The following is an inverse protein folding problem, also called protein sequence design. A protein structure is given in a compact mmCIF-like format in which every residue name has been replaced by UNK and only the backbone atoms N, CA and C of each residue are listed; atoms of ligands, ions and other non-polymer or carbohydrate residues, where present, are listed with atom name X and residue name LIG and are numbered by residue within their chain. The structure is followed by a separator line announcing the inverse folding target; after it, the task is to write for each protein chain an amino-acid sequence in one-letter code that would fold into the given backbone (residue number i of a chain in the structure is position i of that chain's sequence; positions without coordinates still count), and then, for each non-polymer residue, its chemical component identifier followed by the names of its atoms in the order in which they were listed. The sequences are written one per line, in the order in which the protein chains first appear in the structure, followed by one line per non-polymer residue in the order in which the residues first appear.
data_IF_413882559463
#
_entry.id   IF_413882559463
#
_cell.length_a   1.000
_cell.length_b   1.000
_cell.length_c   1.000
_cell.angle_alpha   90.00
_cell.angle_beta   90.00
_cell.angle_gamma   90.00
#
_symmetry.space_group_name_H-M   'P 1'
#
loop_
_entity.id
_entity.type
_entity.pdbx_description
1 polymer ?
#
# COMPACT_ATOMS: atom_id res chain seq x y z
N UNK A 1 24.22 -21.32 -13.78
CA UNK A 1 23.17 -20.88 -12.73
C UNK A 1 23.01 -19.61 -12.26
N UNK A 2 23.96 -18.59 -12.44
CA UNK A 2 23.57 -17.05 -11.67
C UNK A 2 23.14 -16.57 -12.99
N UNK A 3 23.67 -16.56 -14.29
CA UNK A 3 23.29 -15.95 -15.35
C UNK A 3 21.76 -16.00 -16.04
N UNK A 4 21.52 -17.48 -16.01
CA UNK A 4 20.04 -17.63 -16.64
C UNK A 4 18.57 -16.85 -15.67
N UNK A 5 18.83 -17.02 -14.24
CA UNK A 5 18.09 -16.72 -13.31
C UNK A 5 17.58 -15.01 -13.39
N UNK A 6 18.90 -14.59 -14.21
CA UNK A 6 19.28 -12.82 -14.07
C UNK A 6 18.30 -12.49 -15.57
N UNK A 7 18.25 -13.47 -16.12
CA UNK A 7 17.49 -12.85 -17.61
C UNK A 7 16.25 -13.53 -17.55
N UNK A 8 15.69 -13.76 -16.55
CA UNK A 8 14.23 -14.71 -16.62
C UNK A 8 13.49 -13.56 -15.71
N UNK A 9 13.93 -13.57 -14.51
CA UNK A 9 13.74 -12.45 -13.64
C UNK A 9 13.00 -11.43 -14.26
N UNK A 10 13.36 -10.99 -15.40
CA UNK A 10 12.74 -9.36 -16.30
C UNK A 10 11.40 -10.15 -16.67
N UNK A 11 11.29 -11.22 -16.66
CA UNK A 11 9.78 -11.53 -17.57
C UNK A 11 8.62 -11.46 -16.02
N UNK A 12 8.68 -11.49 -14.97
CA UNK A 12 8.06 -10.84 -13.71
C UNK A 12 7.89 -9.74 -13.67
N UNK A 13 8.08 -9.01 -14.47
CA UNK A 13 8.09 -7.27 -14.37
C UNK A 13 6.52 -7.27 -14.96
N UNK A 14 5.64 -7.22 -14.21
CA UNK A 14 4.43 -7.14 -13.83
C UNK A 14 4.68 -5.94 -12.36
N UNK A 15 5.15 -4.80 -12.05
CA UNK A 15 5.73 -3.85 -11.48
C UNK A 15 3.54 -3.37 -11.24
N UNK A 16 2.83 -3.78 -12.08
CA UNK A 16 1.64 -3.63 -12.50
C UNK A 16 0.85 -4.15 -10.71
N UNK A 17 1.53 -4.94 -10.07
CA UNK A 17 1.16 -5.60 -8.81
C UNK A 17 1.10 -4.23 -7.95
N UNK A 18 2.37 -3.68 -8.04
CA UNK A 18 3.04 -2.73 -6.48
C UNK A 18 2.58 -1.32 -7.12
N UNK A 19 2.50 -1.45 -8.95
CA UNK A 19 2.20 0.38 -9.17
C UNK A 19 0.77 1.06 -8.99
N UNK A 20 -0.32 -0.09 -8.84
CA UNK A 20 -1.45 0.40 -8.93
C UNK A 20 -2.18 0.44 -7.65
N UNK A 21 -1.24 0.36 -6.41
CA UNK A 21 -2.12 0.33 -5.11
C UNK A 21 -1.33 0.89 -3.68
N UNK A 22 -0.77 2.49 -3.90
CA UNK A 22 -0.30 3.05 -3.19
C UNK A 22 -0.63 4.56 -3.72
N UNK A 23 -1.93 4.69 -4.72
CA UNK A 23 -2.86 5.86 -4.79
C UNK A 23 -3.71 4.65 -2.57
N UNK A 24 -3.87 5.39 -1.94
CA UNK A 24 -5.09 5.49 -1.07
C UNK A 24 -6.01 5.31 -2.04
N UNK A 25 -6.82 4.02 -2.19
CA UNK A 25 -7.64 4.13 -3.26
C UNK A 25 -9.07 5.26 -2.17
N UNK A 26 -8.83 6.69 -2.18
CA UNK A 26 -8.87 7.19 -1.64
C UNK A 26 -10.58 7.27 -2.17
N UNK A 27 -11.57 6.78 -1.14
CA UNK A 27 -12.99 5.70 -1.28
C UNK A 27 -13.79 7.11 -2.29
N UNK A 28 -13.40 6.45 -3.00
CA UNK A 28 -14.34 8.20 -4.30
C UNK A 28 -16.20 7.65 -3.93
N UNK A 29 -16.16 6.43 -3.05
CA UNK A 29 -17.71 6.37 -2.12
C UNK A 29 -17.76 7.15 -1.04
N UNK A 30 -16.98 7.16 -0.49
CA UNK A 30 -16.50 7.99 0.80
C UNK A 30 -16.97 9.57 0.21
N UNK A 31 -16.35 10.29 -0.31
CA UNK A 31 -16.30 11.18 -1.55
C UNK A 31 -17.97 11.62 -1.98
N UNK A 32 -18.41 10.84 -2.81
CA UNK A 32 -19.47 11.14 -3.36
C UNK A 32 -20.96 10.71 -1.81
N UNK A 33 -20.13 9.94 -1.01
CA UNK A 33 -21.48 9.90 0.06
C UNK A 33 -21.43 11.18 0.95
N UNK A 34 -20.41 12.01 1.38
CA UNK A 34 -20.30 12.80 2.00
C UNK A 34 -20.80 14.24 1.24
N UNK A 35 -20.29 14.23 -0.24
CA UNK A 35 -20.53 15.37 -0.84
C UNK A 35 -21.89 15.66 -2.09
N UNK A 36 -22.80 14.44 -1.69
CA UNK A 36 -24.29 14.20 -2.28
C UNK A 36 -24.97 15.21 -1.94
N UNK A 37 -24.82 16.21 -1.18
CA UNK A 37 -25.63 17.24 -0.81
C UNK A 37 -25.43 18.45 -1.12
N UNK A 38 -24.32 18.53 -2.00
CA UNK A 38 -23.24 19.69 -2.43
C UNK A 38 -23.36 19.50 -3.83
N UNK A 39 -23.53 20.72 -4.68
CA UNK A 39 -23.52 21.04 -6.27
C UNK A 39 -21.93 20.91 -6.86
N UNK A 40 -21.09 21.72 -5.70
CA UNK A 40 -20.04 22.06 -6.10
C UNK A 40 -18.75 21.27 -5.11
N UNK A 41 -17.99 20.96 -5.08
CA UNK A 41 -16.62 20.25 -4.60
C UNK A 41 -16.60 20.96 -3.05
N UNK A 42 -16.53 22.14 -4.12
CA UNK A 42 -15.53 23.11 -3.25
C UNK A 42 -16.30 23.97 -2.03
N UNK A 43 -17.78 23.71 -2.30
CA UNK A 43 -18.15 23.97 -1.28
C UNK A 43 -18.48 22.24 -0.19
N UNK A 44 -18.49 21.32 -0.67
CA UNK A 44 -18.55 20.26 -0.16
C UNK A 44 -17.09 20.26 0.99
N UNK A 45 -16.13 20.56 0.20
CA UNK A 45 -14.71 21.10 1.13
C UNK A 45 -14.93 21.81 2.53
N UNK A 46 -15.22 23.03 1.82
CA UNK A 46 -15.18 24.07 2.58
C UNK A 46 -16.08 23.89 3.91
N UNK A 47 -17.28 23.40 3.39
CA UNK A 47 -18.10 22.98 4.75
C UNK A 47 -17.31 21.77 5.89
N UNK A 48 -16.83 20.57 4.98
CA UNK A 48 -16.68 19.74 6.08
C UNK A 48 -14.73 20.13 6.74
N UNK A 49 -14.11 21.00 6.01
CA UNK A 49 -12.84 21.71 7.04
C UNK A 49 -13.11 22.41 8.11
N UNK A 50 -14.12 23.24 8.22
CA UNK A 50 -14.60 23.47 9.08
C UNK A 50 -15.74 23.25 9.86
N UNK A 51 -16.45 21.84 9.61
CA UNK A 51 -16.36 21.19 10.75
C UNK A 51 -15.82 20.97 11.84
N UNK A 52 -16.99 21.03 13.16
CA UNK A 52 -16.46 20.61 14.28
C UNK A 52 -16.64 19.00 14.61
N UNK A 53 -17.12 18.53 13.53
CA UNK A 53 -17.16 16.78 13.65
C UNK A 53 -16.14 16.31 13.00
N UNK A 54 -15.40 15.70 13.52
CA UNK A 54 -13.73 14.87 13.05
C UNK A 54 -13.92 14.34 11.81
N UNK A 55 -14.95 12.96 11.83
CA UNK A 55 -15.83 12.57 10.66
C UNK A 55 -15.76 13.65 9.23
N UNK A 56 -16.24 14.89 9.61
CA UNK A 56 -16.85 15.68 8.39
C UNK A 56 -15.22 16.00 8.36
N UNK A 57 -14.23 16.22 8.85
CA UNK A 57 -12.84 16.92 9.02
C UNK A 57 -12.18 16.05 7.89
N UNK A 58 -12.08 14.61 8.47
CA UNK A 58 -11.59 13.60 8.08
C UNK A 58 -11.85 13.42 6.17
N UNK A 59 -13.26 13.29 6.40
CA UNK A 59 -13.89 13.16 4.69
C UNK A 59 -13.44 14.27 3.96
N UNK A 60 -13.06 16.00 4.39
CA UNK A 60 -12.88 16.81 3.63
C UNK A 60 -11.26 17.05 3.47
N UNK A 61 -10.73 16.46 4.43
CA UNK A 61 -9.29 15.86 3.02
C UNK A 61 -9.24 15.13 2.40
N UNK A 62 -9.84 13.58 2.44
CA UNK A 62 -10.10 13.00 1.46
C UNK A 62 -10.55 13.15 -0.29
N UNK A 63 -11.94 14.53 0.18
CA UNK A 63 -12.44 15.50 -0.75
C UNK A 63 -11.04 16.19 -1.49
N UNK A 64 -10.22 16.92 -0.39
CA UNK A 64 -9.21 17.61 -1.34
C UNK A 64 -8.52 17.10 -1.63
N UNK A 65 -7.63 15.67 -1.47
CA UNK A 65 -6.93 14.57 -2.04
C UNK A 65 -7.18 14.42 -3.17
N UNK A 66 -8.79 14.23 -3.86
CA UNK A 66 -9.29 13.85 -4.51
C UNK A 66 -9.35 14.82 -6.00
N UNK A 67 -9.71 16.25 -5.46
CA UNK A 67 -9.77 17.32 -6.21
C UNK A 67 -8.77 18.23 -5.84
N UNK A 68 -7.28 17.85 -5.92
CA UNK A 68 -6.38 18.57 -5.91
C UNK A 68 -6.30 19.66 -6.33
N UNK A 69 -6.50 19.93 -7.87
CA UNK A 69 -6.29 21.19 -8.86
C UNK A 69 -7.40 22.16 -8.43
N UNK A 70 -8.72 21.43 -7.82
CA UNK A 70 -9.43 22.34 -7.96
C UNK A 70 -10.33 23.15 -6.97
N UNK A 71 -9.51 22.65 -5.75
CA UNK A 71 -9.58 22.98 -4.47
C UNK A 71 -8.17 23.79 -3.75
N UNK A 72 -7.14 23.39 -4.37
CA UNK A 72 -5.21 24.03 -3.98
C UNK A 72 -5.55 25.57 -4.44
N UNK A 73 -6.50 25.79 -5.22
CA UNK A 73 -6.16 27.65 -5.14
C UNK A 73 -7.04 28.39 -4.44
N UNK A 74 -7.87 27.64 -3.15
CA UNK A 74 -8.63 27.79 -1.94
C UNK A 74 -8.06 27.61 -0.63
N UNK A 75 -7.46 26.49 -0.94
CA UNK A 75 -6.77 25.65 1.01
C UNK A 75 -5.14 25.58 0.71
N UNK A 76 -4.64 25.79 1.38
CA UNK A 76 -3.33 25.84 1.30
C UNK A 76 -3.16 23.86 1.37
N UNK A 77 -2.22 23.41 0.77
CA UNK A 77 -1.56 21.91 1.10
C UNK A 77 -1.07 21.41 2.45
N UNK A 78 0.15 22.72 2.23
CA UNK A 78 0.75 22.48 4.23
C UNK A 78 0.06 22.99 5.66
N UNK A 79 -0.72 23.49 5.30
CA UNK A 79 -2.33 23.98 6.17
C UNK A 79 -3.28 22.71 6.20
N UNK A 80 -3.75 21.72 5.09
CA UNK A 80 -4.44 20.59 4.99
C UNK A 80 -3.26 19.70 5.88
N UNK A 81 -2.41 19.39 5.43
CA UNK A 81 -1.50 18.44 6.07
C UNK A 81 -1.46 19.12 7.91
N UNK A 82 -1.47 20.21 8.57
CA UNK A 82 -1.44 20.96 9.66
C UNK A 82 -2.78 19.63 10.17
N UNK A 83 -3.85 20.28 9.71
CA UNK A 83 -5.18 20.13 9.96
C UNK A 83 -5.54 18.36 9.56
N UNK A 84 -4.66 17.47 9.30
CA UNK A 84 -4.47 16.15 9.18
C UNK A 84 -4.09 15.77 10.64
N UNK A 85 -2.79 16.25 10.95
CA UNK A 85 -1.98 15.79 11.81
C UNK A 85 -2.55 16.13 13.06
N UNK A 86 -3.49 17.28 13.21
CA UNK A 86 -4.07 17.33 14.36
C UNK A 86 -5.15 16.56 14.48
N UNK A 87 -5.64 15.62 13.67
CA UNK A 87 -6.84 14.64 13.56
C UNK A 87 -5.83 13.32 14.13
N UNK A 88 -5.11 13.11 13.39
CA UNK A 88 -3.45 12.35 13.92
C UNK A 88 -3.03 11.74 15.26
N UNK A 89 -3.12 12.78 15.79
CA UNK A 89 -2.62 13.48 17.26
C UNK A 89 -4.24 13.01 18.10
N UNK A 90 -4.93 13.67 17.96
CA UNK A 90 -5.59 12.70 18.15
C UNK A 90 -6.18 11.49 18.13
N UNK A 91 -5.63 10.11 18.09
CA UNK A 91 -5.66 9.14 17.86
C UNK A 91 -6.85 8.43 16.91
N UNK A 92 -7.38 8.96 15.53
CA UNK A 92 -7.78 9.12 14.78
C UNK A 92 -6.99 8.05 13.85
N UNK A 93 -7.12 6.81 13.97
CA UNK A 93 -6.50 5.50 12.49
C UNK A 93 -6.11 5.87 11.25
N UNK A 94 -7.72 6.58 10.85
CA UNK A 94 -7.58 6.81 9.80
C UNK A 94 -6.82 8.22 8.98
N UNK A 95 -7.07 8.89 10.09
CA UNK A 95 -5.97 10.03 9.96
C UNK A 95 -4.26 9.71 9.44
N UNK A 96 -4.11 8.77 10.55
CA UNK A 96 -2.77 8.21 10.92
C UNK A 96 -2.81 7.55 9.38
N UNK A 97 -3.32 6.96 8.79
CA UNK A 97 -3.13 6.17 7.93
C UNK A 97 -3.10 7.03 6.39
N UNK A 98 -3.83 8.14 6.69
CA UNK A 98 -4.21 9.26 5.43
C UNK A 98 -2.73 9.94 5.19
N UNK A 99 -2.31 10.43 6.45
CA UNK A 99 -1.21 11.13 6.56
C UNK A 99 0.50 10.23 6.29
N UNK A 100 0.22 8.82 6.89
CA UNK A 100 1.01 8.06 6.39
C UNK A 100 1.19 7.91 4.51
N UNK A 101 0.12 7.43 4.41
CA UNK A 101 0.15 7.35 2.71
C UNK A 101 0.21 8.74 1.87
N UNK A 102 0.34 9.46 2.65
CA UNK A 102 1.16 10.92 1.95
C UNK A 102 2.36 11.01 1.70
N UNK A 103 2.57 10.63 2.96
CA UNK A 103 4.92 10.49 2.91
C UNK A 103 5.12 9.54 2.50
N UNK A 104 4.73 8.27 2.08
CA UNK A 104 4.62 7.13 1.79
C UNK A 104 4.76 7.25 -0.07
N UNK A 105 3.72 7.86 -0.22
CA UNK A 105 3.67 8.41 -1.79
C UNK A 105 4.61 9.96 -2.52
N UNK A 106 4.65 10.67 -1.56
CA UNK A 106 4.80 11.95 -2.01
C UNK A 106 4.20 12.77 -2.61
N UNK A 107 2.87 12.44 -2.00
CA UNK A 107 1.86 13.32 -2.85
C UNK A 107 1.81 15.01 -2.53
N UNK A 108 2.27 15.90 -3.51
CA UNK A 108 2.69 17.31 -2.98
C UNK A 108 3.38 17.64 -2.20
N UNK A 109 4.29 16.41 -1.39
CA UNK A 109 5.28 16.51 -0.72
C UNK A 109 6.39 15.66 -0.81
N UNK A 110 7.75 16.16 -0.73
CA UNK A 110 8.97 15.33 -0.70
C UNK A 110 8.52 13.36 0.02
N UNK A 111 8.61 12.96 -0.58
CA UNK A 111 8.31 11.30 -0.18
C UNK A 111 8.86 11.12 0.81
N UNK A 112 8.70 10.43 1.71
CA UNK A 112 9.33 10.02 3.38
C UNK A 112 8.68 8.83 3.64
N UNK A 113 9.54 7.94 3.76
CA UNK A 113 9.34 6.16 4.04
C UNK A 113 9.40 5.91 5.66
N UNK A 114 10.14 6.83 5.92
CA UNK A 114 10.35 6.34 6.78
C UNK A 114 9.64 7.15 8.46
N UNK A 115 8.94 8.46 7.74
CA UNK A 115 7.80 9.02 8.60
C UNK A 115 6.50 8.14 8.11
N UNK A 116 6.13 7.91 7.09
CA UNK A 116 5.19 6.75 6.97
C UNK A 116 5.38 5.72 7.71
N UNK A 117 6.13 4.84 8.13
CA UNK A 117 6.51 3.82 9.17
C UNK A 117 6.43 4.44 10.35
N UNK A 118 6.99 5.40 10.99
CA UNK A 118 6.90 6.16 12.14
C UNK A 118 5.16 6.35 12.68
N UNK A 119 4.51 6.61 11.36
CA UNK A 119 3.05 7.36 12.07
C UNK A 119 2.56 5.82 11.86
N UNK A 120 3.05 4.98 11.57
CA UNK A 120 2.21 3.56 11.30
C UNK A 120 2.25 2.91 12.14
N UNK A 121 3.58 2.70 13.15
CA UNK A 121 4.00 2.04 14.38
C UNK A 121 3.63 3.04 15.47
N UNK A 122 2.85 4.12 15.39
CA UNK A 122 1.88 4.57 16.46
C UNK A 122 1.20 3.71 16.91
N UNK A 123 0.55 2.88 15.67
CA UNK A 123 -0.87 2.56 16.18
C UNK A 123 -0.63 1.40 16.90
N UNK A 124 -1.22 1.11 18.02
CA UNK A 124 -0.81 0.24 19.01
C UNK A 124 -1.31 -0.89 18.70
N UNK A 125 -0.45 -2.52 19.01
CA UNK A 125 -0.88 -3.47 18.48
C UNK A 125 -1.80 -4.24 18.26
N UNK A 126 -2.57 -4.68 17.46
CA UNK A 126 -4.00 -5.41 17.30
C UNK A 126 -4.75 -4.14 17.10
N UNK A 127 -4.70 -2.77 16.70
CA UNK A 127 -5.92 -2.02 16.70
C UNK A 127 -5.12 -1.86 14.69
N UNK A 128 -4.10 -2.02 14.54
CA UNK A 128 -3.99 -1.90 13.09
C UNK A 128 -4.89 -2.33 12.05
N UNK A 129 -5.42 -1.95 11.17
CA UNK A 129 -6.61 -2.98 10.27
C UNK A 129 -5.11 -3.25 9.27
N UNK A 130 -6.04 -4.01 8.24
CA UNK A 130 -5.44 -4.83 6.94
C UNK A 130 -4.48 -3.42 6.43
N UNK A 131 -5.35 -2.16 5.97
CA UNK A 131 -4.51 -1.08 5.33
C UNK A 131 -3.53 -0.46 5.96
N UNK A 132 -2.98 -0.89 7.27
CA UNK A 132 -1.84 -0.28 8.05
C UNK A 132 -0.89 -1.39 7.68
N UNK A 133 -1.11 -2.76 8.08
CA UNK A 133 0.05 -3.93 7.78
C UNK A 133 0.29 -4.00 5.89
N UNK A 134 -0.33 -3.27 5.12
CA UNK A 134 -0.23 -3.42 4.10
C UNK A 134 0.77 -2.25 3.65
N UNK A 135 0.30 -1.31 4.25
CA UNK A 135 1.04 0.15 4.21
C UNK A 135 2.87 0.02 4.70
N UNK A 136 2.34 -0.71 5.80
CA UNK A 136 4.14 -1.06 6.80
C UNK A 136 4.86 -1.81 5.77
N UNK A 137 4.03 -2.98 5.14
CA UNK A 137 4.96 -3.67 3.84
C UNK A 137 5.34 -3.28 2.81
N UNK A 138 4.83 -2.60 2.42
CA UNK A 138 5.01 -1.82 1.45
C UNK A 138 6.22 -0.80 1.48
N UNK A 139 6.18 -0.10 3.04
CA UNK A 139 7.01 1.01 3.17
C UNK A 139 8.13 0.25 3.36
N UNK A 140 8.38 -0.86 3.77
CA UNK A 140 9.56 -1.64 4.35
C UNK A 140 10.24 -2.13 3.07
N UNK A 141 8.96 -3.18 2.15
CA UNK A 141 9.59 -3.42 1.10
C UNK A 141 10.66 -1.98 0.06
N UNK A 142 9.81 -0.95 0.12
CA UNK A 142 10.67 0.11 -0.75
C UNK A 142 12.29 0.52 -0.16
N UNK A 143 12.02 0.68 1.23
CA UNK A 143 13.37 0.55 1.93
C UNK A 143 14.86 -0.78 1.62
N UNK A 144 13.77 -1.86 1.53
CA UNK A 144 14.33 -3.51 1.39
C UNK A 144 15.22 -3.21 -0.23
N UNK A 145 14.82 -2.46 -1.14
CA UNK A 145 14.68 -2.25 -2.65
C UNK A 145 16.12 -1.18 -2.66
N UNK A 146 16.18 -0.27 -1.79
CA UNK A 146 17.18 1.01 -1.78
C UNK A 146 18.34 0.84 -1.08
N UNK A 147 18.09 -0.66 0.22
CA UNK A 147 19.67 -1.28 0.77
C UNK A 147 20.14 -1.99 -0.01
N UNK A 148 21.39 -1.57 0.15
CA UNK A 148 22.60 -2.28 -0.23
C UNK A 148 23.38 -2.77 0.59
N UNK A 149 23.11 -2.88 2.03
CA UNK A 149 24.26 -3.58 3.01
C UNK A 149 23.11 -4.86 3.66
N UNK A 150 23.55 -6.30 3.19
CA UNK A 150 22.65 -7.47 3.15
C UNK A 150 22.47 -8.10 4.79
N UNK A 151 22.98 -7.31 5.57
CA UNK A 151 22.16 -8.00 6.80
C UNK A 151 21.22 -6.78 7.00
N UNK A 152 21.10 -5.81 7.14
CA UNK A 152 19.71 -4.43 7.09
C UNK A 152 19.33 -5.56 5.53
N UNK A 153 19.21 -5.76 4.66
CA UNK A 153 18.38 -5.90 3.58
C UNK A 153 17.55 -7.56 4.19
N UNK A 154 18.02 -8.49 5.02
CA UNK A 154 17.64 -9.34 5.67
C UNK A 154 16.40 -8.96 6.29
N UNK A 155 16.76 -7.89 7.04
CA UNK A 155 15.97 -7.67 8.58
C UNK A 155 14.73 -6.66 7.70
N UNK A 156 14.97 -5.96 6.47
CA UNK A 156 14.16 -5.28 6.12
C UNK A 156 13.06 -6.31 4.95
N UNK A 157 13.53 -7.48 4.81
CA UNK A 157 12.87 -8.77 4.02
C UNK A 157 11.99 -9.55 4.61
N UNK A 158 12.56 -9.46 5.85
CA UNK A 158 11.45 -10.17 6.82
C UNK A 158 10.47 -8.90 7.67
N UNK A 159 10.76 -8.41 7.34
CA UNK A 159 9.48 -7.03 7.97
C UNK A 159 8.55 -6.94 7.44
N UNK A 160 8.99 -6.87 5.51
CA UNK A 160 8.23 -6.96 4.70
C UNK A 160 7.09 -8.17 4.42
N UNK A 161 7.91 -9.02 4.59
CA UNK A 161 6.94 -10.41 4.41
C UNK A 161 6.11 -10.39 5.94
N UNK A 162 6.26 -10.01 6.84
CA UNK A 162 5.83 -10.14 8.29
C UNK A 162 4.04 -8.99 8.22
N UNK A 163 4.81 -7.81 7.84
CA UNK A 163 3.85 -7.16 7.60
C UNK A 163 2.68 -7.41 6.44
N UNK A 164 3.19 -7.89 5.34
CA UNK A 164 1.91 -8.04 4.53
C UNK A 164 1.67 -9.32 4.88
N UNK A 165 1.85 -10.24 5.66
CA UNK A 165 1.61 -11.72 5.95
C UNK A 165 0.24 -11.29 6.80
N UNK A 166 0.24 -10.17 7.87
CA UNK A 166 -0.63 -9.81 8.43
C UNK A 166 -2.02 -9.18 7.92
N UNK A 167 -1.66 -8.44 6.61
CA UNK A 167 -2.47 -7.79 6.15
C UNK A 167 -2.95 -9.04 5.00
N UNK A 168 -2.72 -9.90 4.98
CA UNK A 168 -3.40 -11.24 3.81
C UNK A 168 -4.18 -11.80 4.82
N UNK A 169 -3.57 -12.33 6.12
CA UNK A 169 -4.47 -12.88 7.30
C UNK A 169 -6.11 -11.93 7.24
N UNK A 170 -5.73 -10.74 7.22
CA UNK A 170 -7.50 -9.60 7.24
C UNK A 170 -7.86 -9.64 5.98
N UNK A 171 -7.36 -10.35 4.83
CA UNK A 171 -8.45 -10.69 3.58
C UNK A 171 -7.51 -9.89 2.79
N UNK A 172 -6.90 -8.76 2.78
CA UNK A 172 -6.09 -8.15 1.98
C UNK A 172 -5.66 -8.49 0.46
N UNK A 173 -6.37 -9.12 -0.51
CA UNK A 173 -5.60 -9.47 -1.98
C UNK A 173 -4.48 -8.82 -2.29
N UNK A 174 -4.27 -7.32 -2.04
CA UNK A 174 -3.25 -6.53 -2.36
C UNK A 174 -2.07 -6.70 -1.52
N UNK A 175 -2.30 -6.88 -0.21
CA UNK A 175 -1.27 -8.01 0.37
C UNK A 175 -0.49 -9.21 0.38
N UNK A 176 -1.28 -10.09 -0.13
CA UNK A 176 -1.50 -11.41 -0.42
C UNK A 176 -0.66 -11.32 -2.27
N UNK A 177 -0.75 -10.35 -3.03
CA UNK A 177 -0.22 -10.17 -4.07
C UNK A 177 1.26 -9.83 -4.04
N UNK A 178 1.32 -8.51 -3.44
CA UNK A 178 2.86 -8.55 -3.04
C UNK A 178 3.76 -9.10 -2.07
N UNK A 179 2.93 -10.01 -1.33
CA UNK A 179 3.86 -11.18 -0.52
C UNK A 179 4.07 -12.28 -1.53
N UNK A 180 3.29 -12.71 -2.43
CA UNK A 180 3.76 -13.39 -3.38
C UNK A 180 4.86 -13.09 -4.24
N UNK A 181 4.79 -11.81 -4.68
CA UNK A 181 5.56 -11.36 -5.44
C UNK A 181 7.14 -11.32 -4.49
N UNK A 182 6.98 -10.59 -3.46
CA UNK A 182 8.25 -10.43 -2.60
C UNK A 182 9.11 -12.03 -2.58
N UNK A 183 8.68 -12.87 -1.82
CA UNK A 183 8.73 -14.05 -2.01
C UNK A 183 9.13 -15.11 -3.21
N UNK A 184 8.26 -14.67 -4.33
CA UNK A 184 9.39 -15.51 -5.60
C UNK A 184 10.76 -15.00 -5.90
N UNK A 185 10.04 -13.26 -6.10
CA UNK A 185 11.86 -12.88 -6.38
C UNK A 185 12.74 -12.41 -5.54
N UNK A 186 12.53 -12.65 -4.13
CA UNK A 186 13.57 -12.69 -3.49
C UNK A 186 14.07 -13.83 -2.22
N UNK A 187 13.03 -14.31 -2.31
CA UNK A 187 12.93 -15.39 -0.92
C UNK A 187 13.65 -16.61 -1.15
N UNK A 188 13.58 -17.42 -0.61
CA UNK A 188 14.19 -19.11 -0.25
C UNK A 188 13.75 -19.22 -0.89
N UNK A 189 13.95 -21.21 -1.25
CA UNK A 189 13.18 -21.84 -1.84
C UNK A 189 11.72 -22.53 -1.15
N UNK A 190 11.73 -22.38 0.42
CA UNK A 190 10.83 -21.96 0.86
C UNK A 190 9.44 -20.61 0.88
N UNK A 191 10.08 -20.17 0.74
CA UNK A 191 9.32 -18.59 0.36
C UNK A 191 8.71 -19.20 -1.46
N UNK A 192 9.36 -19.51 -2.17
CA UNK A 192 8.59 -20.00 -3.38
C UNK A 192 7.56 -20.83 -3.40
N UNK A 193 7.90 -22.10 -2.88
CA UNK A 193 6.58 -22.84 -2.67
C UNK A 193 5.34 -22.11 -1.77
N UNK A 194 5.73 -21.11 -0.57
CA UNK A 194 4.94 -20.94 0.01
C UNK A 194 3.69 -19.50 -1.06
N UNK A 195 4.93 -19.11 -2.45
CA UNK A 195 4.34 -17.64 -2.80
C UNK A 195 3.19 -18.34 -3.57
N UNK A 196 3.53 -19.90 -4.17
CA UNK A 196 2.47 -20.71 -4.99
C UNK A 196 1.50 -20.98 -4.51
N UNK A 197 1.30 -21.18 -2.93
CA UNK A 197 -0.15 -21.38 -2.42
C UNK A 197 -0.31 -20.01 -2.40
N UNK A 198 -0.11 -19.41 -1.83
CA UNK A 198 -0.46 -17.35 -2.52
C UNK A 198 -1.56 -17.17 -3.81
N UNK A 199 -0.41 -17.95 -4.71
CA UNK A 199 -1.08 -17.67 -6.10
C UNK A 199 -1.85 -18.36 -6.63
N UNK A 200 -2.44 -19.60 -6.22
CA UNK A 200 -2.84 -20.52 -6.37
C UNK A 200 -4.77 -19.74 -5.76
N UNK A 201 -4.19 -19.29 -4.49
CA UNK A 201 -5.51 -19.07 -3.80
C UNK A 201 -5.73 -17.57 -4.51
N UNK A 202 -5.46 -16.84 -5.18
CA UNK A 202 -5.56 -15.66 -5.92
C UNK A 202 -6.42 -16.35 -7.05
N UNK A 203 -5.72 -17.13 -7.86
CA UNK A 203 -6.01 -17.85 -9.21
C UNK A 203 -7.80 -18.08 -9.38
N UNK A 204 -8.09 -19.29 -7.80
CA UNK A 204 -9.18 -19.54 -7.58
C UNK A 204 -10.34 -18.21 -7.50
N UNK A 205 -9.82 -17.30 -7.53
CA UNK A 205 -10.86 -16.08 -7.27
C UNK A 205 -10.99 -15.80 -8.69
N UNK A 206 -10.78 -15.84 -9.56
CA UNK A 206 -11.26 -16.23 -10.63
C UNK A 206 -10.61 -14.77 -12.06
N UNK A 207 -10.16 -13.73 -10.82
CA UNK A 207 -9.54 -13.02 -11.58
C UNK A 207 -8.54 -13.20 -13.01
N UNK A 208 -8.21 -12.94 -14.17
CA UNK A 208 -7.58 -13.32 -15.29
C UNK A 208 -6.18 -13.26 -15.05
N UNK A 209 -5.64 -11.64 -14.12
CA UNK A 209 -4.69 -10.67 -13.95
C UNK A 209 -3.76 -12.32 -12.94
N UNK A 210 -4.95 -12.64 -11.92
CA UNK A 210 -4.30 -13.55 -11.10
C UNK A 210 -4.25 -15.04 -11.74
N UNK A 211 -4.48 -15.32 -12.66
CA UNK A 211 -4.75 -16.41 -12.90
C UNK A 211 -3.74 -16.91 -13.83
N UNK A 212 -3.48 -15.66 -14.85
CA UNK A 212 -2.28 -15.88 -15.54
C UNK A 212 -0.62 -16.01 -14.44
N UNK A 213 -0.66 -14.91 -13.63
CA UNK A 213 0.15 -15.24 -12.51
C UNK A 213 0.45 -16.40 -12.12
N UNK A 214 -0.49 -17.24 -11.56
CA UNK A 214 0.08 -18.74 -10.92
C UNK A 214 0.35 -19.17 -12.53
N UNK A 215 -0.07 -19.44 -13.31
CA UNK A 215 0.02 -19.96 -14.52
C UNK A 215 1.47 -20.18 -14.47
N UNK A 216 2.03 -18.62 -15.08
CA UNK A 216 3.62 -18.06 -15.38
C UNK A 216 4.19 -18.95 -13.76
N UNK A 217 3.67 -18.77 -12.69
CA UNK A 217 4.47 -19.70 -11.45
C UNK A 217 4.75 -21.27 -11.63
N UNK A 218 3.68 -21.55 -12.01
CA UNK A 218 3.94 -23.21 -12.35
C UNK A 218 4.81 -23.63 -13.56
N UNK A 219 4.66 -22.91 -14.86
CA UNK A 219 5.72 -23.05 -15.45
C UNK A 219 7.64 -22.59 -14.78
N UNK A 220 7.40 -21.61 -14.16
CA UNK A 220 8.95 -21.61 -13.57
C UNK A 220 9.11 -23.00 -12.59
N UNK A 221 7.97 -23.22 -12.15
CA UNK A 221 8.16 -24.42 -11.03
C UNK A 221 8.65 -25.29 -11.99
N UNK A 222 8.27 -25.68 -12.89
CA UNK A 222 8.68 -27.25 -13.97
C UNK A 222 9.63 -27.03 -14.19
N UNK A 223 10.15 -25.73 -14.89
CA UNK A 223 11.75 -25.32 -15.19
C UNK A 223 12.83 -25.92 -14.36
N UNK A 224 12.52 -25.93 -13.05
CA UNK A 224 13.21 -25.79 -12.29
C UNK A 224 13.12 -27.15 -11.67
N UNK A 225 12.02 -27.95 -11.45
CA UNK A 225 12.37 -29.44 -11.51
C UNK A 225 13.08 -30.11 -12.55
N UNK A 226 13.06 -29.71 -13.68
CA UNK A 226 13.59 -30.55 -14.77
C UNK A 226 15.03 -29.63 -15.04
N UNK A 227 15.50 -28.93 -14.00
CA UNK A 227 17.19 -28.69 -13.99
C UNK A 227 17.87 -29.52 -12.85
N UNK A 228 17.20 -30.04 -11.73
CA UNK A 228 17.58 -31.19 -10.94
C UNK A 228 18.14 -32.29 -10.97
#
# INVERSE_FOLDING_TARGET
MKILVTVILLLLHSTYSFSKEVTVTIDNQVEKGFCNRFNDVRDCFTYGIKSQVKKEKLNSVLVYLNNFDSISDIYDYKKLLVDLNGLAISGDINAIILEASIYYSGFHVDRNVEKSISLLEEIPEGKGNEVVYNLLGKSYFHLFELESEPYKKDELYTLTKEYLYKSHLMGMEASTRALAFVMVKYGSEGDFIEAGKLLEYLAMKGNQEDIASYDKYKLYAKEMTDLE
#
